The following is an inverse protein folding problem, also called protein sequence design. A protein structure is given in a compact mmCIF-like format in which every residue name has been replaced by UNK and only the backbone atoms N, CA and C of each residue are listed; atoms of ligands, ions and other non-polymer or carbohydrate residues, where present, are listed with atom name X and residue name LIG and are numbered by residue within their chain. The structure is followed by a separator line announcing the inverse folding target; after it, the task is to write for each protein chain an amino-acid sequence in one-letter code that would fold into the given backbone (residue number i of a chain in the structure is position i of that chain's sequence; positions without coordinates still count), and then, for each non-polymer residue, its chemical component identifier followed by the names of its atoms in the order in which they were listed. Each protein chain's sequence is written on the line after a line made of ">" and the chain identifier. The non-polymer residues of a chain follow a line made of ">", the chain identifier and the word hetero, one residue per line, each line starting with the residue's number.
data_IF_051314615734
#
_entry.id   IF_051314615734
#
_cell.length_a   1.000
_cell.length_b   1.000
_cell.length_c   1.000
_cell.angle_alpha   90.00
_cell.angle_beta   90.00
_cell.angle_gamma   90.00
#
_symmetry.space_group_name_H-M   'P 1'
#
loop_
_entity.id
_entity.type
_entity.pdbx_description
1 polymer ?
#
# COMPACT_ATOMS: atom_id res chain seq x y z
N UNK A 1 50.09 33.72 -60.71
CA UNK A 1 49.89 32.83 -59.95
C UNK A 1 49.86 32.88 -58.43
N UNK A 2 49.24 31.82 -58.15
CA UNK A 2 48.62 32.40 -56.76
C UNK A 2 47.91 31.61 -56.25
N UNK A 3 47.61 29.96 -56.39
CA UNK A 3 47.05 28.97 -55.86
C UNK A 3 47.45 28.96 -54.51
N UNK A 4 45.92 28.82 -53.28
CA UNK A 4 45.80 29.59 -52.05
C UNK A 4 45.08 28.02 -51.91
N UNK A 5 45.63 27.13 -51.23
CA UNK A 5 45.30 26.09 -50.93
C UNK A 5 43.92 25.27 -50.06
N UNK A 6 43.17 25.28 -49.74
CA UNK A 6 42.03 24.83 -48.99
C UNK A 6 42.55 24.20 -47.82
N UNK A 7 41.95 24.49 -46.31
CA UNK A 7 41.11 22.58 -46.10
C UNK A 7 39.53 23.18 -45.43
N UNK A 8 38.71 22.49 -46.45
CA UNK A 8 37.36 22.25 -45.98
C UNK A 8 36.96 21.42 -45.01
N UNK A 9 37.04 22.27 -43.81
CA UNK A 9 36.90 21.51 -42.44
C UNK A 9 35.29 21.16 -42.54
N UNK A 10 35.16 19.65 -43.06
CA UNK A 10 33.80 18.82 -42.76
C UNK A 10 34.04 18.67 -41.50
N UNK A 11 32.65 19.12 -40.81
CA UNK A 11 32.08 19.27 -39.70
C UNK A 11 30.97 18.18 -39.37
N UNK A 12 31.29 17.05 -39.43
CA UNK A 12 31.23 15.71 -39.12
C UNK A 12 30.05 16.12 -38.15
N UNK A 13 28.88 16.38 -38.80
CA UNK A 13 27.63 16.08 -37.65
C UNK A 13 27.66 14.33 -36.96
N UNK A 14 28.04 14.48 -35.46
CA UNK A 14 27.77 13.52 -34.90
C UNK A 14 26.22 12.93 -35.41
N UNK A 15 26.33 12.16 -35.53
CA UNK A 15 24.59 11.28 -35.48
C UNK A 15 24.56 10.75 -33.99
N UNK A 16 23.82 11.74 -33.20
CA UNK A 16 23.53 11.41 -31.86
C UNK A 16 22.85 10.58 -32.15
N UNK A 17 22.58 9.58 -31.25
CA UNK A 17 22.10 7.81 -30.81
C UNK A 17 20.51 7.92 -30.89
N UNK A 18 19.57 7.40 -31.25
CA UNK A 18 18.42 7.56 -30.92
C UNK A 18 17.81 6.56 -30.63
N UNK A 19 18.61 5.28 -29.67
CA UNK A 19 18.91 4.22 -29.03
C UNK A 19 18.70 5.10 -27.49
N UNK A 20 18.98 5.98 -26.88
CA UNK A 20 18.72 6.72 -25.71
C UNK A 20 17.03 7.04 -25.45
N UNK A 21 16.25 7.68 -26.73
CA UNK A 21 15.27 7.76 -26.51
C UNK A 21 14.10 6.65 -25.97
N UNK A 22 14.31 5.78 -26.26
CA UNK A 22 13.61 4.18 -26.45
C UNK A 22 13.21 3.72 -24.80
N UNK A 23 14.81 3.54 -24.26
CA UNK A 23 14.66 3.12 -22.73
C UNK A 23 14.16 4.57 -21.78
N UNK A 24 13.88 5.70 -21.80
CA UNK A 24 13.50 6.92 -21.11
C UNK A 24 11.89 6.45 -21.56
N UNK A 25 11.35 5.98 -22.40
CA UNK A 25 10.19 6.35 -22.62
C UNK A 25 9.14 4.96 -22.38
N UNK A 26 9.76 4.00 -22.02
CA UNK A 26 9.28 2.69 -20.85
C UNK A 26 9.07 3.19 -19.51
N UNK A 27 9.87 3.53 -18.92
CA UNK A 27 9.84 4.04 -17.04
C UNK A 27 8.48 4.29 -16.80
N UNK A 28 7.23 5.29 -18.31
CA UNK A 28 6.48 5.82 -17.41
C UNK A 28 5.09 4.66 -17.25
N UNK A 29 5.47 3.15 -17.56
CA UNK A 29 4.05 2.74 -17.03
C UNK A 29 4.18 1.42 -15.63
N UNK A 30 5.23 1.92 -14.70
CA UNK A 30 5.30 1.69 -13.89
C UNK A 30 4.92 2.05 -12.55
N UNK A 31 3.86 3.18 -12.77
CA UNK A 31 3.17 3.33 -10.94
C UNK A 31 2.68 2.59 -10.26
N UNK A 32 3.57 2.53 -9.27
CA UNK A 32 2.96 1.13 -8.34
C UNK A 32 1.18 1.60 -7.76
N UNK A 33 0.79 0.86 -8.45
CA UNK A 33 -0.83 0.40 -7.56
C UNK A 33 -1.04 0.55 -6.27
N UNK A 34 -1.56 1.66 -5.93
CA UNK A 34 -1.97 1.32 -4.34
C UNK A 34 -2.45 0.02 -3.72
N UNK A 35 -2.01 -0.95 -3.51
CA UNK A 35 -2.75 -2.30 -2.63
C UNK A 35 -3.76 -1.94 -1.71
N UNK A 36 -4.97 -1.64 -1.86
CA UNK A 36 -5.80 -0.90 -1.34
C UNK A 36 -6.55 -2.44 -0.23
N UNK A 37 -5.82 -2.82 0.41
CA UNK A 37 -6.14 -4.30 1.21
C UNK A 37 -6.43 -4.04 2.24
N UNK A 38 -6.46 -2.95 2.86
CA UNK A 38 -6.74 -2.37 4.20
C UNK A 38 -8.04 -1.20 4.50
N UNK A 39 -9.25 -1.68 4.11
CA UNK A 39 -10.95 -1.24 3.79
C UNK A 39 -11.07 0.28 4.20
N UNK A 40 -11.19 1.43 3.86
CA UNK A 40 -11.36 3.00 3.92
C UNK A 40 -11.83 3.07 5.35
N UNK A 41 -11.32 3.95 5.40
CA UNK A 41 -12.66 4.44 7.17
C UNK A 41 -13.47 5.28 6.92
N UNK A 42 -14.73 4.68 7.15
CA UNK A 42 -16.34 5.38 6.75
C UNK A 42 -15.92 6.26 8.41
N UNK A 43 -15.79 5.73 9.52
CA UNK A 43 -16.29 6.53 10.28
C UNK A 43 -15.54 6.14 11.97
N UNK A 44 -15.42 7.16 12.66
CA UNK A 44 -14.37 7.14 14.09
C UNK A 44 -15.43 7.21 15.12
N UNK A 45 -15.42 6.55 16.47
CA UNK A 45 -16.25 6.51 17.44
C UNK A 45 -14.94 6.34 18.46
N UNK A 46 -14.62 7.15 19.06
CA UNK A 46 -13.41 7.49 19.65
C UNK A 46 -12.33 6.39 19.64
N UNK A 47 -11.96 5.82 20.16
CA UNK A 47 -10.57 4.60 19.80
C UNK A 47 -11.02 3.49 18.93
N UNK A 48 -12.55 3.54 18.52
CA UNK A 48 -13.08 2.80 17.58
C UNK A 48 -12.80 3.10 15.97
N UNK A 49 -12.60 2.63 15.23
CA UNK A 49 -12.79 2.88 13.65
C UNK A 49 -13.40 1.67 13.18
N UNK A 50 -14.44 2.27 11.95
CA UNK A 50 -15.43 1.34 11.03
C UNK A 50 -14.82 1.45 10.11
N UNK A 51 -14.32 0.25 9.25
CA UNK A 51 -13.26 0.33 8.11
C UNK A 51 -13.93 -0.64 7.48
N UNK A 52 -14.03 -0.15 5.88
CA UNK A 52 -15.06 -0.84 5.19
C UNK A 52 -14.48 -1.40 3.95
N UNK A 53 -14.37 -2.42 3.26
CA UNK A 53 -13.53 -3.09 2.15
C UNK A 53 -14.81 -4.04 1.43
N UNK A 54 -14.63 -3.99 0.16
CA UNK A 54 -15.36 -4.92 -0.89
C UNK A 54 -14.62 -6.00 -1.35
N UNK A 55 -14.11 -7.04 -0.70
CA UNK A 55 -13.22 -8.00 -0.72
C UNK A 55 -13.43 -8.90 -2.24
N UNK A 56 -12.18 -9.45 -3.18
CA UNK A 56 -13.01 -10.09 -4.57
C UNK A 56 -14.09 -11.31 -4.29
N UNK A 57 -14.92 -11.26 -4.80
CA UNK A 57 -16.20 -12.26 -4.85
C UNK A 57 -16.80 -11.74 -3.46
N UNK A 58 -17.18 -10.56 -3.06
CA UNK A 58 -18.40 -10.54 -2.03
C UNK A 58 -19.28 -9.57 -2.93
N UNK A 59 -20.49 -10.00 -2.76
CA UNK A 59 -21.44 -9.27 -3.04
C UNK A 59 -21.81 -7.76 -2.50
N UNK A 60 -21.57 -7.45 -1.11
CA UNK A 60 -21.70 -6.59 -0.58
C UNK A 60 -20.71 -6.19 0.43
N UNK A 61 -20.17 -4.68 0.25
CA UNK A 61 -19.46 -4.14 0.86
C UNK A 61 -19.43 -4.62 2.74
N UNK A 62 -17.91 -4.95 3.06
CA UNK A 62 -17.63 -5.65 4.19
C UNK A 62 -16.95 -4.82 5.13
N UNK A 63 -17.86 -4.21 6.25
CA UNK A 63 -17.40 -3.21 7.25
C UNK A 63 -17.01 -4.10 8.33
N UNK A 64 -15.89 -3.71 9.38
CA UNK A 64 -15.12 -4.14 10.47
C UNK A 64 -15.24 -2.86 11.31
N UNK A 65 -15.70 -3.16 12.39
CA UNK A 65 -15.26 -2.22 13.90
C UNK A 65 -13.65 -3.03 14.58
N UNK A 66 -12.68 -1.93 14.48
CA UNK A 66 -11.48 -1.71 14.51
C UNK A 66 -11.08 -1.01 15.85
N UNK A 67 -10.23 -1.66 16.61
CA UNK A 67 -9.54 -0.40 17.45
C UNK A 67 -7.81 -1.52 18.03
N UNK A 68 -7.24 -0.59 17.82
CA UNK A 68 -5.98 -0.80 17.97
C UNK A 68 -5.03 -0.19 18.92
N UNK A 69 -4.52 -0.77 20.36
CA UNK A 69 -4.03 0.08 21.40
C UNK A 69 -2.60 -1.00 21.31
N UNK A 70 -1.46 -0.11 22.14
CA UNK A 70 -0.43 -0.77 22.31
C UNK A 70 0.06 0.03 23.58
N UNK A 71 0.71 -0.63 24.31
CA UNK A 71 1.45 -0.58 25.79
C UNK A 71 2.19 0.63 26.05
N UNK A 72 2.12 1.66 26.87
CA UNK A 72 2.96 3.25 27.20
C UNK A 72 3.98 2.49 27.28
N UNK A 73 4.26 1.77 28.07
CA UNK A 73 6.18 1.27 28.73
C UNK A 73 6.51 0.45 26.93
N UNK A 74 6.03 -0.17 26.52
CA UNK A 74 6.47 -1.13 25.30
C UNK A 74 5.85 -1.15 23.76
N UNK A 75 6.57 -0.36 23.16
CA UNK A 75 5.99 -0.20 22.04
C UNK A 75 5.74 -1.49 21.18
N UNK A 76 6.29 -2.59 21.77
CA UNK A 76 6.32 -4.04 20.84
C UNK A 76 4.97 -5.02 21.49
N UNK A 77 4.75 -4.08 22.23
CA UNK A 77 3.02 -4.93 22.98
C UNK A 77 1.94 -4.46 22.82
N UNK A 78 0.99 -5.22 21.91
CA UNK A 78 0.05 -4.37 21.59
C UNK A 78 -1.48 -5.13 21.34
N UNK A 79 -2.58 -4.57 21.30
CA UNK A 79 -3.68 -5.53 20.79
C UNK A 79 -4.50 -4.79 19.89
N UNK A 80 -5.22 -6.04 18.70
CA UNK A 80 -5.85 -5.56 18.15
C UNK A 80 -7.08 -6.00 17.99
N UNK A 81 -8.08 -5.27 18.34
CA UNK A 81 -9.27 -6.04 18.15
C UNK A 81 -10.07 -5.72 17.06
N UNK A 82 -10.81 -6.79 16.46
CA UNK A 82 -11.47 -6.74 14.91
C UNK A 82 -12.55 -7.10 14.98
N UNK A 83 -14.10 -6.49 15.22
CA UNK A 83 -15.66 -7.07 15.30
C UNK A 83 -15.94 -7.39 13.49
N UNK A 84 -15.90 -8.00 12.75
CA UNK A 84 -16.51 -8.23 12.04
C UNK A 84 -17.80 -9.19 11.40
N UNK A 85 -18.98 -8.67 10.55
CA UNK A 85 -20.00 -9.18 10.30
C UNK A 85 -19.81 -10.16 9.48
N UNK A 86 -20.71 -11.37 9.50
CA UNK A 86 -20.46 -12.92 8.87
C UNK A 86 -21.23 -12.66 7.66
N UNK A 87 -20.94 -13.14 6.39
CA UNK A 87 -21.62 -12.60 5.22
C UNK A 87 -22.89 -12.46 5.19
N UNK A 88 -23.37 -13.78 5.85
CA UNK A 88 -24.88 -13.92 5.99
C UNK A 88 -26.06 -12.64 7.06
N UNK A 89 -24.76 -11.78 7.65
CA UNK A 89 -25.33 -10.70 8.15
C UNK A 89 -26.09 -11.47 9.57
N UNK A 90 -25.86 -12.49 9.96
CA UNK A 90 -26.81 -12.98 11.20
C UNK A 90 -25.63 -12.91 12.28
N UNK A 91 -24.29 -12.96 12.17
CA UNK A 91 -23.81 -12.93 13.49
C UNK A 91 -22.55 -12.18 13.27
N UNK A 92 -21.90 -12.30 15.18
CA UNK A 92 -20.59 -11.31 14.88
C UNK A 92 -19.47 -12.15 15.31
N UNK A 93 -18.39 -12.21 14.80
CA UNK A 93 -17.63 -12.84 15.00
C UNK A 93 -16.28 -11.59 15.58
N UNK A 94 -15.88 -12.01 17.11
CA UNK A 94 -14.78 -11.07 17.57
C UNK A 94 -13.40 -11.76 16.89
N UNK A 95 -12.12 -11.42 16.56
CA UNK A 95 -10.84 -11.69 16.74
C UNK A 95 -9.85 -10.53 17.09
N UNK A 96 -9.26 -11.48 18.47
CA UNK A 96 -8.33 -10.56 18.83
C UNK A 96 -7.31 -10.98 18.49
N UNK A 97 -6.39 -10.15 17.75
CA UNK A 97 -5.04 -10.10 17.30
C UNK A 97 -3.89 -10.11 18.88
N UNK A 98 -2.51 -10.76 18.90
CA UNK A 98 -1.57 -10.52 19.98
C UNK A 98 -0.33 -10.63 19.62
N UNK A 99 0.77 -9.82 19.60
CA UNK A 99 2.14 -10.51 19.44
C UNK A 99 2.15 -11.55 19.90
N UNK A 100 3.76 -12.07 19.25
CA UNK A 100 4.15 -13.45 20.23
C UNK A 100 4.80 -12.63 21.54
N UNK A 101 4.87 -13.51 22.50
CA UNK A 101 5.65 -13.04 23.92
C UNK A 101 3.86 -12.31 24.63
N UNK A 102 2.97 -12.07 24.42
CA UNK A 102 1.88 -11.58 25.34
C UNK A 102 1.55 -12.68 25.84
N UNK A 103 1.53 -13.03 27.39
CA UNK A 103 0.67 -14.14 27.93
C UNK A 103 -0.60 -14.25 28.07
N UNK A 104 -1.28 -14.89 27.27
CA UNK A 104 -2.84 -14.71 27.82
C UNK A 104 -3.36 -15.89 28.59
N UNK A 105 -3.70 -15.23 30.06
CA UNK A 105 -4.38 -16.20 30.90
C UNK A 105 -5.78 -16.80 30.85
N UNK A 106 -6.11 -17.63 30.86
CA UNK A 106 -6.87 -18.78 30.78
C UNK A 106 -7.99 -17.70 30.97
N UNK A 107 -9.25 -17.30 30.08
CA UNK A 107 -9.89 -16.12 30.52
C UNK A 107 -10.04 -14.87 30.01
N UNK A 108 -9.88 -14.84 28.83
CA UNK A 108 -9.27 -13.07 28.53
C UNK A 108 -11.00 -12.89 28.80
N UNK A 109 -10.91 -11.75 29.82
CA UNK A 109 -12.22 -11.34 29.97
C UNK A 109 -12.68 -10.09 29.02
N UNK A 110 -13.59 -10.15 28.37
CA UNK A 110 -14.23 -9.11 27.54
C UNK A 110 -15.59 -8.52 28.71
#
# INVERSE_FOLDING_TARGET
>A
MGVRNQPFSIRSRAMAPIWLAIVAGMSVLAAPAAAQAQGAVKSVHGDWQIRCDTPAGAQAEQCALIQSVVAEDRSNAGLTVIILKTADQKSKLMRVVAPLGVLLPSGLGL
#
